data_IF_858050071853
#
_entry.id   IF_858050071853
#
_cell.length_a   1.000
_cell.length_b   1.000
_cell.length_c   1.000
_cell.angle_alpha   90.00
_cell.angle_beta   90.00
_cell.angle_gamma   90.00
#
_symmetry.space_group_name_H-M   'P 1'
#
loop_
_entity.id
_entity.type
_entity.pdbx_description
1 polymer ?
#
# COMPACT_ATOMS: atom_id res chain seq x y z
N UNK A 1 -68.48 -13.52 -48.92
CA UNK A 1 -69.40 -14.17 -47.95
C UNK A 1 -68.98 -13.96 -46.97
N UNK A 2 -69.40 -12.87 -45.74
CA UNK A 2 -70.57 -12.92 -44.84
C UNK A 2 -71.16 -14.32 -44.15
N UNK A 3 -70.91 -13.73 -42.62
CA UNK A 3 -71.56 -14.84 -41.65
C UNK A 3 -70.86 -15.80 -40.80
N UNK A 4 -71.08 -16.49 -39.73
CA UNK A 4 -71.04 -16.01 -38.28
C UNK A 4 -70.80 -17.05 -37.17
N UNK A 5 -70.71 -16.46 -35.89
CA UNK A 5 -71.64 -17.15 -34.62
C UNK A 5 -70.57 -17.44 -33.78
N UNK A 6 -70.20 -17.66 -32.45
CA UNK A 6 -71.40 -17.13 -31.84
C UNK A 6 -70.52 -17.46 -30.39
N UNK A 7 -71.01 -17.37 -29.22
CA UNK A 7 -72.68 -16.51 -28.25
C UNK A 7 -71.97 -15.88 -26.84
N UNK A 8 -73.15 -15.45 -26.86
CA UNK A 8 -73.19 -14.62 -25.62
C UNK A 8 -74.11 -15.56 -24.17
N UNK A 9 -73.53 -15.72 -23.11
CA UNK A 9 -73.74 -15.73 -21.81
C UNK A 9 -73.76 -15.07 -20.49
N UNK A 10 -74.59 -14.14 -20.44
CA UNK A 10 -74.57 -13.32 -19.23
C UNK A 10 -75.60 -13.94 -18.22
N UNK A 11 -75.44 -14.36 -16.76
CA UNK A 11 -75.99 -14.76 -15.91
C UNK A 11 -75.63 -14.25 -14.48
N UNK A 12 -76.35 -14.36 -12.90
CA UNK A 12 -75.64 -12.93 -12.55
C UNK A 12 -75.74 -13.34 -11.18
N UNK A 13 -74.27 -12.18 -10.10
CA UNK A 13 -74.46 -11.79 -9.31
C UNK A 13 -75.22 -12.92 -8.00
N UNK A 14 -74.15 -13.55 -7.40
CA UNK A 14 -74.27 -14.64 -6.37
C UNK A 14 -74.58 -13.89 -4.40
N UNK A 15 -74.45 -12.68 -4.37
CA UNK A 15 -74.07 -11.98 -3.69
C UNK A 15 -75.31 -11.64 -2.43
N UNK A 16 -75.82 -12.12 -2.50
CA UNK A 16 -77.17 -12.19 -1.14
C UNK A 16 -77.27 -13.29 -0.56
N UNK A 17 -77.07 -14.33 -0.61
CA UNK A 17 -77.61 -15.37 0.48
C UNK A 17 -76.35 -16.08 1.64
N UNK A 18 -75.54 -15.08 1.78
CA UNK A 18 -74.53 -15.31 2.98
C UNK A 18 -75.39 -14.76 4.41
N UNK A 19 -75.97 -14.45 4.63
CA UNK A 19 -76.96 -13.91 5.97
C UNK A 19 -77.87 -14.99 6.42
N UNK A 20 -77.99 -15.83 6.18
CA UNK A 20 -78.39 -16.73 6.95
C UNK A 20 -78.08 -17.96 6.99
N UNK A 21 -77.16 -18.46 7.86
CA UNK A 21 -77.29 -19.92 8.71
C UNK A 21 -75.78 -19.77 9.49
N UNK A 22 -75.88 -19.72 10.30
CA UNK A 22 -74.54 -19.12 11.85
C UNK A 22 -74.01 -21.00 11.82
N UNK A 23 -72.13 -20.40 12.67
CA UNK A 23 -71.54 -21.64 13.21
C UNK A 23 -71.34 -22.37 12.44
N UNK A 24 -69.76 -22.58 12.40
CA UNK A 24 -68.56 -23.15 12.99
C UNK A 24 -67.36 -23.11 11.87
N UNK A 25 -65.84 -22.48 12.56
CA UNK A 25 -65.01 -22.69 12.41
C UNK A 25 -64.40 -23.96 12.82
N UNK A 26 -63.09 -24.88 12.64
CA UNK A 26 -62.22 -24.36 12.22
C UNK A 26 -61.53 -25.82 11.17
N UNK A 27 -60.06 -25.51 11.03
CA UNK A 27 -58.96 -26.36 10.91
C UNK A 27 -58.71 -27.11 9.71
N UNK A 28 -57.49 -26.21 9.38
CA UNK A 28 -56.74 -26.99 8.11
C UNK A 28 -54.99 -26.82 8.28
N UNK A 29 -54.35 -27.38 8.70
CA UNK A 29 -52.87 -28.28 8.98
C UNK A 29 -51.89 -27.07 8.51
N UNK A 30 -50.78 -27.01 9.46
CA UNK A 30 -49.43 -26.29 9.21
C UNK A 30 -48.23 -27.27 9.10
N UNK A 31 -47.86 -26.69 7.74
CA UNK A 31 -46.80 -27.40 7.33
C UNK A 31 -45.59 -26.05 6.95
N UNK A 32 -44.52 -26.80 7.91
CA UNK A 32 -43.47 -25.78 7.91
C UNK A 32 -42.57 -25.56 6.52
N UNK A 33 -42.03 -24.59 6.18
CA UNK A 33 -41.06 -24.25 4.94
C UNK A 33 -40.01 -23.05 5.28
N UNK A 34 -38.82 -23.29 5.13
CA UNK A 34 -37.78 -23.09 5.62
C UNK A 34 -37.26 -20.93 5.46
N UNK A 35 -37.02 -21.06 6.80
CA UNK A 35 -36.41 -19.52 6.76
C UNK A 35 -35.26 -19.19 5.99
N UNK A 36 -35.29 -18.61 4.75
CA UNK A 36 -34.60 -18.22 3.67
C UNK A 36 -33.97 -16.08 4.16
N UNK A 37 -33.22 -16.24 5.19
CA UNK A 37 -32.97 -14.93 5.20
C UNK A 37 -32.90 -13.99 3.77
N UNK A 38 -33.82 -12.96 3.42
CA UNK A 38 -33.73 -12.39 2.64
C UNK A 38 -32.91 -10.96 2.67
N UNK A 39 -31.51 -11.20 2.54
CA UNK A 39 -30.34 -10.10 2.38
C UNK A 39 -30.80 -8.88 1.27
N UNK A 40 -31.30 -7.60 2.26
CA UNK A 40 -32.00 -6.21 1.80
C UNK A 40 -30.78 -6.00 1.45
N UNK A 41 -30.87 -5.59 0.19
CA UNK A 41 -29.60 -4.37 -0.43
C UNK A 41 -30.01 -3.21 -0.22
N UNK A 42 -28.77 -2.61 1.16
CA UNK A 42 -29.40 -1.44 1.44
C UNK A 42 -29.78 0.07 -0.03
N UNK A 43 -30.89 0.72 0.42
CA UNK A 43 -30.97 1.99 -0.48
C UNK A 43 -30.21 2.63 -0.54
N UNK A 44 -29.66 3.41 -1.31
CA UNK A 44 -28.57 4.92 -1.82
C UNK A 44 -28.51 5.39 -0.72
N UNK A 45 -29.83 5.77 -0.22
CA UNK A 45 -29.69 6.52 1.06
C UNK A 45 -29.49 6.35 2.84
N UNK A 46 -29.56 4.67 2.94
CA UNK A 46 -28.85 4.48 4.04
C UNK A 46 -27.06 4.54 3.66
N UNK A 47 -26.73 4.23 2.79
CA UNK A 47 -25.43 4.23 2.37
C UNK A 47 -24.30 5.76 3.10
N UNK A 48 -25.67 6.81 2.12
CA UNK A 48 -25.06 7.87 3.02
C UNK A 48 -24.90 8.47 4.12
N UNK A 49 -26.04 7.48 5.37
CA UNK A 49 -26.08 7.52 6.28
C UNK A 49 -24.85 6.95 6.95
N UNK A 50 -24.65 5.90 6.42
CA UNK A 50 -23.63 4.84 7.45
C UNK A 50 -22.06 5.77 6.59
N UNK A 51 -21.75 6.30 5.62
CA UNK A 51 -20.71 7.37 5.38
C UNK A 51 -20.42 8.38 6.35
N UNK A 52 -21.97 9.21 6.58
CA UNK A 52 -21.94 10.37 7.53
C UNK A 52 -21.28 9.86 9.16
N UNK A 53 -22.12 8.33 9.25
CA UNK A 53 -21.65 7.76 10.66
C UNK A 53 -19.99 7.80 10.75
N UNK A 54 -19.83 6.49 9.81
CA UNK A 54 -17.94 6.54 9.86
C UNK A 54 -17.33 7.89 9.42
N UNK A 55 -17.88 9.04 8.61
CA UNK A 55 -17.19 10.29 9.26
C UNK A 55 -17.12 11.54 10.25
N UNK A 56 -18.02 11.05 10.90
CA UNK A 56 -18.35 11.55 12.28
C UNK A 56 -17.43 10.76 13.16
N UNK A 57 -17.88 9.16 13.51
CA UNK A 57 -17.25 7.98 14.15
C UNK A 57 -15.13 8.28 14.07
N UNK A 58 -14.75 9.00 12.76
CA UNK A 58 -13.44 9.15 12.44
C UNK A 58 -13.51 10.70 13.40
N UNK A 59 -14.17 11.84 12.96
CA UNK A 59 -14.04 12.77 13.52
C UNK A 59 -13.81 13.59 14.78
N UNK A 60 -14.70 12.30 15.66
CA UNK A 60 -14.60 11.96 16.94
C UNK A 60 -13.46 11.45 17.87
N UNK A 61 -12.76 10.30 16.95
CA UNK A 61 -11.59 9.95 16.99
C UNK A 61 -10.34 11.58 16.84
N UNK A 62 -10.37 11.92 15.89
CA UNK A 62 -9.39 12.90 15.82
C UNK A 62 -9.70 14.20 16.83
N UNK A 63 -10.76 14.31 17.31
CA UNK A 63 -10.85 15.22 18.78
C UNK A 63 -10.42 14.85 20.10
N UNK A 64 -10.57 13.42 20.10
CA UNK A 64 -10.33 12.78 21.55
C UNK A 64 -8.50 12.27 21.56
N UNK A 65 -7.68 12.39 20.61
CA UNK A 65 -6.07 12.14 20.02
C UNK A 65 -5.85 13.19 20.58
N UNK A 66 -5.79 13.34 21.99
CA UNK A 66 -4.78 14.54 22.77
C UNK A 66 -3.58 13.35 22.68
N UNK A 67 -2.22 14.57 22.09
CA UNK A 67 -0.86 13.85 22.52
C UNK A 67 -0.32 13.25 23.66
N UNK A 68 -0.73 12.18 24.01
CA UNK A 68 -0.78 11.56 25.38
C UNK A 68 -1.16 10.19 25.94
N UNK A 69 -2.25 10.60 24.88
CA UNK A 69 -3.15 8.91 25.32
C UNK A 69 -2.05 7.75 24.08
N UNK A 70 -1.69 7.04 24.43
CA UNK A 70 -1.59 5.95 23.50
C UNK A 70 -2.40 4.83 23.53
N UNK A 71 -3.59 5.19 22.75
CA UNK A 71 -4.39 3.98 22.59
C UNK A 71 -4.18 3.64 21.03
N UNK A 72 -2.91 3.67 20.15
CA UNK A 72 -2.74 3.05 19.25
C UNK A 72 -2.72 1.72 19.05
N UNK A 73 -4.25 1.71 18.76
CA UNK A 73 -4.90 0.51 18.09
C UNK A 73 -4.07 0.22 17.15
N UNK A 74 -3.60 -1.13 16.81
CA UNK A 74 -2.71 -1.67 15.74
C UNK A 74 -3.64 -1.65 14.47
N UNK A 75 -4.59 -2.22 14.51
CA UNK A 75 -5.76 -2.29 13.50
C UNK A 75 -5.59 -0.82 12.67
N UNK A 76 -5.56 0.69 13.19
CA UNK A 76 -5.63 1.33 13.17
C UNK A 76 -4.35 2.26 12.16
N UNK A 77 -3.40 2.06 13.12
CA UNK A 77 -2.12 2.28 12.67
C UNK A 77 -1.23 1.23 11.21
N UNK A 78 -1.94 -0.04 11.47
CA UNK A 78 -1.56 -0.52 10.21
C UNK A 78 -2.44 -0.46 8.68
N UNK A 79 -4.16 0.00 8.96
CA UNK A 79 -4.82 0.58 8.38
C UNK A 79 -4.39 2.07 7.52
N UNK A 80 -3.92 2.92 8.23
CA UNK A 80 -3.71 4.19 7.90
C UNK A 80 -1.82 4.02 6.99
N UNK A 81 -1.06 2.95 7.26
CA UNK A 81 0.28 2.78 6.82
C UNK A 81 -0.37 2.32 5.18
N UNK A 82 -1.15 1.35 5.20
CA UNK A 82 -1.46 0.20 4.07
C UNK A 82 -2.02 1.21 3.23
N UNK A 83 -3.13 2.72 3.90
CA UNK A 83 -3.75 3.78 2.82
C UNK A 83 -2.42 4.45 2.10
N UNK A 84 -1.67 5.29 3.12
CA UNK A 84 -0.69 6.18 2.65
C UNK A 84 0.18 5.30 1.85
N UNK A 85 0.49 3.70 2.05
CA UNK A 85 1.46 3.34 0.90
C UNK A 85 0.65 3.51 -0.33
N UNK A 86 -0.68 3.03 -0.55
CA UNK A 86 -1.21 2.92 -2.01
C UNK A 86 -1.18 4.25 -2.90
N UNK A 87 -1.63 5.27 -1.83
CA UNK A 87 -1.58 6.83 -2.20
C UNK A 87 0.03 6.93 -2.52
N UNK A 88 0.93 6.89 -1.99
CA UNK A 88 2.03 7.87 -2.48
C UNK A 88 2.29 6.90 -3.81
N UNK A 89 2.14 5.60 -3.65
CA UNK A 89 2.53 4.69 -5.04
C UNK A 89 1.68 5.33 -6.17
N UNK A 90 0.27 5.34 -6.35
CA UNK A 90 -0.21 6.51 -7.10
C UNK A 90 0.16 7.34 -7.65
N UNK A 91 0.66 8.39 -6.58
CA UNK A 91 1.16 10.31 -6.75
C UNK A 91 2.44 9.88 -6.98
N UNK A 92 2.98 8.85 -7.50
CA UNK A 92 4.86 9.14 -7.76
C UNK A 92 5.40 9.38 -6.49
N UNK A 93 5.07 9.91 -5.02
CA UNK A 93 5.82 10.24 -4.30
C UNK A 93 6.47 8.89 -3.95
N UNK A 94 7.32 8.63 -4.31
CA UNK A 94 8.52 7.87 -3.86
C UNK A 94 8.83 8.53 -2.42
N UNK A 95 8.48 8.13 -1.82
CA UNK A 95 9.06 8.58 -0.11
C UNK A 95 10.25 8.44 0.09
N UNK A 96 11.15 9.03 0.20
CA UNK A 96 12.85 8.82 0.56
C UNK A 96 12.33 7.89 1.99
N UNK A 97 12.91 6.50 2.24
CA UNK A 97 12.69 6.56 3.05
C UNK A 97 13.40 6.96 4.78
N UNK A 98 12.67 7.71 5.04
CA UNK A 98 13.17 8.94 6.05
C UNK A 98 13.54 7.52 7.46
N UNK A 99 13.63 6.47 7.63
CA UNK A 99 13.63 5.50 8.11
C UNK A 99 14.39 4.21 7.82
N UNK A 100 14.46 4.00 6.39
CA UNK A 100 15.58 3.02 6.07
C UNK A 100 17.28 3.24 6.49
N UNK A 101 17.24 3.65 7.53
CA UNK A 101 18.99 4.09 7.46
C UNK A 101 19.20 3.31 8.84
N UNK A 102 19.92 2.36 8.16
CA UNK A 102 20.36 1.33 9.02
C UNK A 102 21.58 1.71 10.51
N UNK A 103 21.06 1.90 11.63
CA UNK A 103 22.01 2.04 12.41
C UNK A 103 23.26 1.35 12.14
N UNK A 104 24.53 2.30 12.68
CA UNK A 104 26.23 2.30 12.70
C UNK A 104 26.00 0.99 13.81
N UNK A 105 25.32 0.67 14.56
CA UNK A 105 25.15 -1.13 15.41
C UNK A 105 25.15 -1.75 14.20
N UNK A 106 23.94 -1.96 13.62
CA UNK A 106 23.34 -2.93 12.80
C UNK A 106 24.57 -2.59 11.44
N UNK A 107 24.88 -2.16 11.11
CA UNK A 107 25.77 -1.74 9.73
C UNK A 107 27.26 -2.98 10.74
N UNK A 108 27.92 -2.50 11.63
CA UNK A 108 28.66 -2.84 12.37
C UNK A 108 28.56 -4.66 12.62
N UNK A 109 27.39 -5.09 13.07
CA UNK A 109 26.78 -6.55 13.08
C UNK A 109 26.66 -7.38 12.00
N UNK A 110 26.54 -6.56 10.65
CA UNK A 110 26.24 -6.89 9.60
C UNK A 110 27.78 -6.59 9.01
N UNK A 111 29.21 -6.78 9.67
CA UNK A 111 30.26 -6.87 9.25
C UNK A 111 30.91 -5.74 7.88
N UNK A 112 29.66 -4.72 7.68
CA UNK A 112 30.24 -2.94 7.20
C UNK A 112 30.87 -2.50 7.33
N UNK A 113 32.21 -3.01 8.58
CA UNK A 113 33.35 -2.29 8.44
C UNK A 113 34.85 -2.65 8.66
N UNK A 114 35.96 -2.06 8.28
CA UNK A 114 36.72 -2.73 8.16
C UNK A 114 37.97 -1.93 8.70
N UNK A 115 39.25 -1.96 8.53
CA UNK A 115 40.28 -1.22 9.02
C UNK A 115 40.80 0.12 8.31
N UNK A 116 40.50 0.36 7.31
CA UNK A 116 40.14 1.83 6.70
C UNK A 116 38.74 2.45 6.93
N UNK A 117 38.07 1.99 6.99
CA UNK A 117 36.60 2.05 7.28
C UNK A 117 35.82 1.33 8.64
N UNK A 118 36.30 2.75 9.82
CA UNK A 118 35.37 2.22 11.13
C UNK A 118 34.15 2.58 11.81
N UNK A 119 33.34 1.83 12.07
CA UNK A 119 31.95 2.33 11.98
C UNK A 119 32.11 2.71 13.63
N UNK A 120 32.77 1.98 14.72
CA UNK A 120 32.72 1.95 16.33
C UNK A 120 33.23 3.21 16.75
N UNK A 121 33.91 3.76 16.08
CA UNK A 121 33.97 5.61 16.45
C UNK A 121 32.84 6.42 16.71
N UNK A 122 31.96 6.38 15.17
CA UNK A 122 30.76 6.88 15.20
C UNK A 122 29.80 6.42 15.85
N UNK A 123 29.74 5.05 16.30
CA UNK A 123 28.77 4.45 17.38
C UNK A 123 28.68 4.81 18.74
N UNK A 124 30.09 5.21 18.98
CA UNK A 124 30.60 5.67 20.46
C UNK A 124 30.50 7.32 20.66
N UNK A 125 30.94 8.30 19.47
CA UNK A 125 30.34 9.80 19.50
C UNK A 125 28.78 9.84 19.39
N UNK A 126 28.27 8.93 19.12
CA UNK A 126 26.33 9.16 19.43
C UNK A 126 26.62 9.89 17.79
N UNK A 127 26.85 9.49 16.88
CA UNK A 127 26.50 9.94 15.49
C UNK A 127 25.41 10.06 14.94
N UNK A 128 24.62 10.76 15.02
CA UNK A 128 23.26 10.84 14.14
C UNK A 128 22.80 11.12 12.69
N UNK A 129 23.86 10.80 12.07
CA UNK A 129 24.06 11.11 10.42
C UNK A 129 23.47 9.66 10.15
N UNK A 130 22.46 9.56 9.04
CA UNK A 130 22.02 8.56 8.31
C UNK A 130 23.29 7.97 8.10
N UNK A 131 23.48 5.95 8.35
CA UNK A 131 24.33 5.26 8.12
C UNK A 131 24.65 5.00 6.97
N UNK A 132 25.07 3.74 6.55
CA UNK A 132 25.65 3.55 5.12
C UNK A 132 24.50 3.56 4.31
N UNK A 133 24.08 4.24 3.11
CA UNK A 133 22.75 4.34 2.56
C UNK A 133 22.84 3.14 1.29
N UNK A 134 23.95 2.47 1.08
CA UNK A 134 23.84 1.70 0.28
C UNK A 134 24.61 -0.21 0.50
N UNK A 135 24.05 -0.11 1.81
CA UNK A 135 24.44 -1.40 2.77
C UNK A 135 23.82 -2.72 1.91
N UNK A 136 22.30 -2.55 1.27
CA UNK A 136 21.89 -3.63 1.04
C UNK A 136 22.27 -4.42 0.01
N UNK A 137 22.86 -3.30 -1.23
CA UNK A 137 23.59 -3.88 -2.61
C UNK A 137 25.27 -4.22 -1.99
N UNK A 138 25.83 -3.71 -1.07
CA UNK A 138 26.93 -4.21 -0.87
C UNK A 138 27.19 -5.69 -0.45
N UNK A 139 25.83 -5.88 0.69
CA UNK A 139 25.46 -7.01 1.63
C UNK A 139 25.19 -8.00 0.03
N UNK A 140 24.70 -7.27 -0.85
CA UNK A 140 24.14 -8.66 -2.04
C UNK A 140 25.71 -8.96 -2.47
N UNK A 141 26.20 -7.98 -3.00
CA UNK A 141 27.73 -8.36 -4.12
C UNK A 141 28.67 -9.42 -2.47
N UNK A 142 28.64 -8.72 -1.63
CA UNK A 142 29.40 -9.46 -0.33
C UNK A 142 28.74 -11.52 -0.61
N UNK A 143 27.62 -11.76 -0.46
CA UNK A 143 26.84 -12.67 -0.42
C UNK A 143 27.17 -13.63 -1.75
N UNK A 144 27.33 -12.72 -2.69
CA UNK A 144 27.02 -13.24 -4.45
C UNK A 144 28.66 -13.74 -4.76
N UNK A 145 29.59 -12.78 -4.34
CA UNK A 145 30.80 -13.28 -4.92
C UNK A 145 31.52 -13.33 -3.50
N UNK A 146 31.44 -14.05 -2.16
CA UNK A 146 32.07 -14.29 -1.04
C UNK A 146 33.37 -13.44 -0.85
N UNK A 147 33.00 -11.84 -0.99
CA UNK A 147 34.30 -11.58 -0.77
C UNK A 147 34.04 -9.68 0.31
N UNK A 148 35.03 -9.50 0.65
CA UNK A 148 35.50 -8.61 2.14
C UNK A 148 34.98 -7.48 1.67
N UNK A 149 34.20 -6.53 2.73
CA UNK A 149 33.28 -5.03 2.91
C UNK A 149 34.08 -4.51 1.65
N UNK A 150 35.34 -4.04 1.82
CA UNK A 150 35.91 -3.21 1.08
C UNK A 150 36.08 -3.42 -0.53
N UNK A 151 36.16 -4.88 -0.71
CA UNK A 151 35.89 -5.26 -1.88
C UNK A 151 34.85 -5.20 -2.90
N UNK A 152 33.54 -5.83 -1.82
CA UNK A 152 32.34 -5.11 -2.30
C UNK A 152 31.98 -3.89 -3.24
N UNK A 153 32.76 -2.37 -1.87
CA UNK A 153 32.01 -1.76 -2.03
C UNK A 153 32.70 -1.21 -3.25
N UNK A 154 34.06 -1.55 -3.54
CA UNK A 154 35.08 -1.64 -5.49
C UNK A 154 34.33 -1.63 -6.09
N UNK A 155 33.90 -3.34 -6.33
CA UNK A 155 32.94 -3.99 -6.96
C UNK A 155 31.90 -2.91 -7.38
N UNK A 156 31.10 -2.27 -6.28
CA UNK A 156 29.82 -1.72 -6.59
C UNK A 156 30.08 -0.38 -7.14
N UNK A 157 31.20 0.62 -6.67
CA UNK A 157 31.66 1.53 -7.58
C UNK A 157 31.85 1.35 -9.16
N UNK A 158 32.78 0.24 -9.61
CA UNK A 158 32.97 -0.17 -10.57
C UNK A 158 31.89 0.00 -11.43
N UNK A 159 30.56 -0.91 -11.37
CA UNK A 159 29.44 -1.56 -11.60
C UNK A 159 28.40 0.04 -11.85
N UNK A 160 28.66 0.78 -11.32
CA UNK A 160 27.90 2.25 -10.89
C UNK A 160 28.69 3.21 -12.15
N UNK A 161 30.19 3.55 -12.08
CA UNK A 161 30.84 3.88 -13.30
C UNK A 161 30.38 3.71 -14.51
N UNK A 162 30.64 1.86 -14.78
CA UNK A 162 29.92 1.37 -16.21
C UNK A 162 28.49 1.72 -16.30
N UNK A 163 27.66 1.16 -15.33
CA UNK A 163 26.18 1.96 -15.68
C UNK A 163 26.20 3.05 -16.23
N UNK A 164 27.09 4.28 -16.00
CA UNK A 164 26.47 5.55 -16.25
C UNK A 164 27.62 5.80 -17.37
N UNK A 165 28.33 5.11 -18.08
CA UNK A 165 29.00 4.97 -19.71
C UNK A 165 30.50 5.91 -18.97
N UNK A 166 31.21 5.40 -17.70
CA UNK A 166 32.34 6.42 -17.23
C UNK A 166 33.53 4.87 -17.02
N UNK A 167 34.25 5.16 -17.90
CA UNK A 167 35.47 3.79 -17.61
C UNK A 167 36.07 4.09 -15.90
N UNK A 168 35.58 2.34 -15.35
CA UNK A 168 36.25 2.79 -13.94
C UNK A 168 38.10 2.95 -13.96
N UNK A 169 38.61 2.39 -14.85
CA UNK A 169 40.31 2.42 -14.55
C UNK A 169 40.74 3.99 -15.08
N UNK A 170 40.27 4.03 -15.95
CA UNK A 170 40.93 6.09 -16.29
C UNK A 170 39.66 7.24 -15.87
N UNK A 171 38.60 6.66 -15.24
CA UNK A 171 37.89 7.75 -14.69
C UNK A 171 37.13 8.31 -15.93
N UNK A 172 37.36 8.16 -17.68
CA UNK A 172 37.01 9.46 -18.13
C UNK A 172 35.35 8.69 -18.95
N UNK A 173 34.68 9.43 -19.54
CA UNK A 173 33.61 9.22 -19.99
C UNK A 173 33.70 8.06 -21.01
N UNK A 174 33.06 7.09 -21.79
CA UNK A 174 33.05 6.09 -22.39
C UNK A 174 32.33 6.89 -23.39
N UNK A 175 31.82 8.37 -24.13
CA UNK A 175 30.55 8.99 -24.78
C UNK A 175 31.68 9.20 -25.92
N UNK A 176 31.42 8.54 -26.80
CA UNK A 176 32.15 9.18 -28.35
C UNK A 176 32.49 10.87 -28.37
N UNK A 177 31.70 11.67 -28.16
CA UNK A 177 31.21 12.94 -28.37
C UNK A 177 32.07 13.44 -27.16
N UNK A 178 32.60 13.05 -26.42
CA UNK A 178 33.23 13.72 -24.70
C UNK A 178 34.57 14.60 -25.26
N UNK A 179 34.46 15.22 -25.19
CA UNK A 179 35.80 16.03 -25.07
C UNK A 179 36.73 16.52 -23.76
N UNK A 180 38.07 15.96 -23.91
CA UNK A 180 38.84 16.11 -22.92
C UNK A 180 39.95 17.54 -23.65
N UNK A 181 40.23 17.93 -22.24
CA UNK A 181 41.03 19.19 -22.38
C UNK A 181 42.66 18.51 -21.89
N UNK A 182 43.69 18.10 -22.49
CA UNK A 182 44.74 17.54 -21.68
C UNK A 182 45.80 19.49 -20.74
N UNK A 183 45.65 19.03 -19.76
CA UNK A 183 46.55 19.94 -19.23
C UNK A 183 47.98 20.64 -19.57
N UNK A 184 48.10 20.79 -20.56
CA UNK A 184 49.44 21.45 -21.81
C UNK A 184 50.67 21.58 -20.75
N UNK A 185 51.69 21.28 -20.69
CA UNK A 185 52.77 21.96 -20.00
C UNK A 185 52.95 23.20 -19.34
N UNK A 186 53.05 23.74 -18.38
CA UNK A 186 53.48 25.35 -17.99
C UNK A 186 54.37 25.36 -18.31
N UNK A 187 54.38 25.89 -19.42
CA UNK A 187 55.60 26.61 -19.94
C UNK A 187 56.11 27.84 -18.88
N UNK A 188 57.15 27.46 -17.81
CA UNK A 188 57.26 27.86 -16.63
C UNK A 188 58.53 28.67 -17.71
N UNK A 189 58.04 30.55 -17.64
CA UNK A 189 58.69 31.71 -17.93
C UNK A 189 60.20 31.60 -17.16
N UNK A 190 60.80 31.45 -17.48
CA UNK A 190 62.35 31.87 -16.78
C UNK A 190 62.87 32.76 -17.30
#
# INVERSE_FOLDING_TARGET
>A
PVYPGARHVTVPNILSAQKYLGLRSPLFISSEQPHLHSFTIPTMQTLSWLIVIILVLLLLTQLTNTPGTTYSHPVVVLFRQRIADLVNKALGYRRLPFFNTGSFEQDIEDGLTSSTFDLNQNLEDGDTRPGLSDTDEIKRIMKRRGVSFDEARLIRQDQLLKKNNIDPVTGLSLDPKAVYFASGPSSGQS
#
